data_IF_074512148558
#
_entry.id   IF_074512148558
#
_cell.length_a   1.000
_cell.length_b   1.000
_cell.length_c   1.000
_cell.angle_alpha   90.00
_cell.angle_beta   90.00
_cell.angle_gamma   90.00
#
_symmetry.space_group_name_H-M   'P 1'
#
loop_
_entity.id
_entity.type
_entity.pdbx_description
1 polymer ?
#
# COMPACT_ATOMS: atom_id res chain seq x y z
N UNK A 1 15.84 11.24 -13.60
CA UNK A 1 15.54 10.21 -12.44
C UNK A 1 15.38 10.49 -11.49
N UNK A 2 14.71 9.54 -10.61
CA UNK A 2 14.21 10.65 -9.34
C UNK A 2 15.29 10.27 -8.32
N UNK A 3 15.91 11.67 -7.83
CA UNK A 3 16.97 11.96 -6.48
C UNK A 3 16.53 11.20 -5.31
N UNK A 4 16.71 9.94 -4.90
CA UNK A 4 17.60 9.84 -3.13
C UNK A 4 15.48 9.51 -2.41
N UNK A 5 15.94 8.14 -2.35
CA UNK A 5 15.28 7.38 -1.21
C UNK A 5 14.94 5.67 -1.31
N UNK A 6 15.95 5.32 -0.35
CA UNK A 6 15.14 4.11 -0.42
C UNK A 6 16.15 3.17 -0.58
N UNK A 7 17.20 2.44 0.22
CA UNK A 7 17.56 1.15 -0.44
C UNK A 7 16.29 -0.32 -0.49
N UNK A 8 15.21 -0.14 -0.10
CA UNK A 8 14.25 -0.81 0.03
C UNK A 8 13.35 -0.54 -1.53
N UNK A 9 13.18 0.71 -2.19
CA UNK A 9 12.90 0.83 -3.16
C UNK A 9 13.54 0.26 -4.18
N UNK A 10 14.31 0.27 -4.17
CA UNK A 10 15.69 -0.61 -5.36
C UNK A 10 15.73 -1.66 -5.27
N UNK A 11 15.92 -2.38 -3.98
CA UNK A 11 15.82 -3.63 -3.97
C UNK A 11 14.27 -4.62 -4.24
N UNK A 12 13.31 -4.13 -3.55
CA UNK A 12 12.20 -4.00 -4.47
C UNK A 12 12.09 -3.98 -5.62
N UNK A 13 12.51 -2.89 -6.55
CA UNK A 13 12.58 -2.97 -8.10
C UNK A 13 13.47 -4.04 -8.89
N UNK A 14 14.84 -4.36 -8.31
CA UNK A 14 16.06 -5.19 -8.58
C UNK A 14 14.76 -7.14 -8.81
N UNK A 15 14.34 -6.92 -7.39
CA UNK A 15 13.61 -8.35 -7.44
C UNK A 15 12.53 -8.32 -8.24
N UNK A 16 11.76 -7.87 -8.44
CA UNK A 16 10.38 -7.48 -9.41
C UNK A 16 10.79 -7.71 -10.20
N UNK A 17 11.63 -6.81 -11.24
CA UNK A 17 12.40 -6.80 -12.64
C UNK A 17 13.05 -8.33 -12.87
N UNK A 18 13.68 -8.52 -12.28
CA UNK A 18 14.24 -10.15 -12.31
C UNK A 18 13.45 -11.32 -12.21
N UNK A 19 12.06 -11.01 -11.13
CA UNK A 19 11.04 -12.51 -11.44
C UNK A 19 9.92 -11.87 -12.76
N UNK A 20 9.75 -10.73 -12.90
CA UNK A 20 9.82 -10.70 -14.30
C UNK A 20 10.41 -11.12 -15.85
N UNK A 21 11.35 -10.85 -15.43
CA UNK A 21 12.32 -11.43 -16.58
C UNK A 21 12.45 -13.12 -16.51
N UNK A 22 12.50 -13.41 -15.49
CA UNK A 22 11.67 -15.03 -15.32
C UNK A 22 11.16 -16.23 -15.60
N UNK A 23 9.96 -15.11 -15.83
CA UNK A 23 8.59 -15.44 -16.10
C UNK A 23 8.51 -15.04 -17.81
N UNK A 24 9.54 -15.06 -18.69
CA UNK A 24 10.09 -14.35 -19.83
C UNK A 24 9.36 -13.00 -20.47
N UNK A 25 8.98 -11.77 -19.59
CA UNK A 25 8.75 -10.60 -19.65
C UNK A 25 10.27 -10.10 -20.47
N UNK A 26 9.88 -9.15 -21.39
CA UNK A 26 10.76 -8.21 -22.12
C UNK A 26 11.47 -7.14 -21.17
N UNK A 27 12.41 -6.96 -21.23
CA UNK A 27 13.60 -5.86 -20.36
C UNK A 27 12.73 -4.52 -19.76
N UNK A 28 12.08 -4.12 -21.19
CA UNK A 28 11.33 -2.70 -20.92
C UNK A 28 9.90 -3.01 -19.67
N UNK A 29 8.95 -4.33 -20.38
CA UNK A 29 8.06 -4.24 -19.75
C UNK A 29 8.18 -4.93 -18.32
N UNK A 30 9.51 -5.67 -18.01
CA UNK A 30 10.05 -6.09 -16.65
C UNK A 30 10.10 -4.77 -15.62
N UNK A 31 11.24 -3.61 -17.01
CA UNK A 31 11.06 -2.17 -15.86
C UNK A 31 9.70 -1.54 -15.60
N UNK A 32 8.78 -1.51 -16.51
CA UNK A 32 7.46 -0.84 -16.04
C UNK A 32 7.01 -1.86 -14.93
N UNK A 33 6.90 -2.89 -15.14
CA UNK A 33 5.89 -3.68 -13.64
C UNK A 33 6.90 -3.74 -12.77
N UNK A 34 7.97 -3.27 -12.69
CA UNK A 34 8.95 -2.99 -11.33
C UNK A 34 8.86 -1.81 -10.67
N UNK A 35 8.54 -0.62 -11.43
CA UNK A 35 8.60 0.52 -11.49
C UNK A 35 6.81 1.02 -10.74
N UNK A 36 5.80 -0.10 -11.24
CA UNK A 36 4.31 0.23 -10.75
C UNK A 36 4.43 -0.31 -9.65
N UNK A 37 5.35 -1.94 -9.50
CA UNK A 37 4.77 -2.60 -8.52
C UNK A 37 6.00 -1.75 -7.03
N UNK A 38 7.05 -1.47 -7.05
CA UNK A 38 7.82 -1.27 -6.16
C UNK A 38 7.07 0.75 -5.63
N UNK A 39 6.27 1.46 -6.22
CA UNK A 39 5.21 2.55 -5.83
C UNK A 39 3.96 1.96 -5.19
N UNK A 40 3.70 0.79 -5.25
CA UNK A 40 2.86 0.20 -4.53
C UNK A 40 2.75 -0.63 -3.22
N UNK A 41 4.22 -0.66 -3.57
CA UNK A 41 4.58 -1.97 -1.93
C UNK A 41 5.16 -0.83 -0.36
N UNK A 42 4.80 0.80 -1.08
CA UNK A 42 5.69 1.47 -0.26
C UNK A 42 4.50 2.17 0.87
N UNK A 43 3.19 2.11 0.36
CA UNK A 43 1.75 1.99 1.27
C UNK A 43 2.09 0.73 1.87
N UNK A 44 2.24 -0.65 1.71
CA UNK A 44 1.87 -1.67 1.86
C UNK A 44 2.76 -2.32 3.36
N UNK A 45 3.32 -1.40 4.01
CA UNK A 45 4.15 -2.28 5.04
C UNK A 45 3.85 -1.44 5.86
N UNK A 46 2.67 -2.03 7.55
CA UNK A 46 2.69 -1.19 8.74
C UNK A 46 1.50 -3.18 8.69
N UNK A 47 1.40 -4.24 8.46
CA UNK A 47 1.51 -5.03 9.01
C UNK A 47 1.56 -5.69 10.20
N UNK A 48 1.14 -5.08 11.45
CA UNK A 48 1.70 -5.70 12.90
C UNK A 48 0.43 -4.79 13.63
N UNK A 49 -0.17 -3.95 13.36
CA UNK A 49 -1.06 -2.81 14.42
C UNK A 49 -2.66 -2.97 13.75
N UNK A 50 -3.53 -3.67 13.33
CA UNK A 50 -4.70 -3.84 12.74
C UNK A 50 -4.88 -2.66 11.74
N UNK A 51 -6.23 -2.22 11.53
CA UNK A 51 -6.89 -1.49 10.88
C UNK A 51 -6.02 -0.04 11.09
N UNK A 52 -5.69 1.24 9.61
CA UNK A 52 -5.52 2.41 10.41
C UNK A 52 -6.61 2.84 10.35
N UNK A 53 -6.66 4.21 11.40
CA UNK A 53 -7.64 4.98 11.56
C UNK A 53 -8.17 5.44 10.01
N UNK A 54 -7.27 5.77 8.77
CA UNK A 54 -7.84 5.90 7.62
C UNK A 54 -8.84 4.81 6.88
N UNK A 55 -7.91 3.84 6.92
CA UNK A 55 -8.77 2.24 6.67
C UNK A 55 -10.31 2.08 7.27
N UNK A 56 -10.23 2.95 8.69
CA UNK A 56 -11.67 2.61 9.41
C UNK A 56 -12.33 3.95 9.01
N UNK A 57 -11.46 4.96 8.46
CA UNK A 57 -12.79 6.17 8.41
C UNK A 57 -13.23 5.89 6.97
N UNK A 58 -12.60 5.23 6.17
CA UNK A 58 -12.99 4.52 4.55
C UNK A 58 -14.33 4.01 4.87
N UNK A 59 -14.01 2.53 6.14
CA UNK A 59 -14.94 1.92 5.98
C UNK A 59 -16.00 2.59 6.58
N UNK A 60 -15.89 3.08 7.74
CA UNK A 60 -17.10 3.83 7.90
C UNK A 60 -17.92 4.96 6.90
N UNK A 61 -17.18 5.15 6.11
CA UNK A 61 -17.69 6.03 5.06
C UNK A 61 -18.85 5.08 4.15
N UNK A 62 -17.95 4.02 4.23
CA UNK A 62 -18.90 3.25 3.19
C UNK A 62 -20.31 2.04 3.90
N UNK A 63 -19.76 2.32 4.99
CA UNK A 63 -20.96 1.76 5.66
C UNK A 63 -22.13 3.27 5.87
N UNK A 64 -21.53 4.24 5.10
CA UNK A 64 -22.80 5.60 5.65
C UNK A 64 -22.80 6.08 7.42
N UNK A 65 -21.88 5.71 7.92
CA UNK A 65 -21.53 6.04 9.67
C UNK A 65 -21.77 7.66 9.24
N UNK A 66 -22.30 8.34 10.10
CA UNK A 66 -22.64 9.85 10.86
C UNK A 66 -21.85 10.32 11.67
N UNK A 67 -20.77 11.28 11.63
CA UNK A 67 -20.08 11.71 12.49
C UNK A 67 -18.94 10.69 12.18
N UNK A 68 -18.17 10.12 11.27
CA UNK A 68 -17.05 9.54 11.16
C UNK A 68 -16.26 10.42 11.52
N UNK A 69 -15.86 11.84 10.87
CA UNK A 69 -15.36 12.42 10.52
C UNK A 69 -14.83 13.41 11.91
N UNK A 70 -16.09 13.14 13.06
CA UNK A 70 -15.29 13.28 14.39
C UNK A 70 -15.01 12.41 15.34
N UNK A 71 -15.22 11.01 14.55
CA UNK A 71 -14.27 9.81 15.70
C UNK A 71 -13.14 9.84 16.02
N UNK A 72 -12.91 9.36 16.64
CA UNK A 72 -11.49 8.72 17.17
C UNK A 72 -11.23 7.54 16.40
N UNK A 73 -9.74 6.70 16.00
CA UNK A 73 -9.61 5.31 16.00
C UNK A 73 -10.56 4.67 16.48
N UNK A 74 -10.56 4.42 17.56
CA UNK A 74 -11.56 3.72 18.79
C UNK A 74 -12.57 3.09 18.60
N UNK A 75 -13.76 4.87 18.31
CA UNK A 75 -14.99 5.24 17.85
C UNK A 75 -14.99 4.31 16.81
N UNK A 76 -14.09 4.60 15.46
CA UNK A 76 -14.64 3.68 14.45
C UNK A 76 -14.49 2.75 14.44
N UNK A 77 -13.57 1.76 15.36
CA UNK A 77 -13.63 0.21 15.15
C UNK A 77 -14.71 -0.01 16.10
N UNK A 78 -15.66 0.55 17.30
CA UNK A 78 -16.17 0.05 18.11
C UNK A 78 -17.62 0.22 16.79
N UNK A 79 -17.60 1.44 16.27
CA UNK A 79 -19.05 1.75 15.06
C UNK A 79 -18.93 0.96 14.00
N UNK A 80 -17.71 0.45 13.89
CA UNK A 80 -17.58 -1.10 13.13
C UNK A 80 -17.67 -2.45 13.52
N UNK A 81 -17.57 -2.29 14.63
CA UNK A 81 -17.73 -3.68 15.32
C UNK A 81 -16.32 -4.56 15.44
N UNK A 82 -15.09 -3.78 15.34
CA UNK A 82 -13.65 -4.74 15.52
C UNK A 82 -13.12 -4.82 16.91
#
# INVERSE_FOLDING_TARGET
MPTGQDDKSERQYEQIRENAKEHGVSDQLAEEVAARASHRGEHSHSRSQGPTKDQLYQEARKRHIDGRSTMTKDELREALGR
#
